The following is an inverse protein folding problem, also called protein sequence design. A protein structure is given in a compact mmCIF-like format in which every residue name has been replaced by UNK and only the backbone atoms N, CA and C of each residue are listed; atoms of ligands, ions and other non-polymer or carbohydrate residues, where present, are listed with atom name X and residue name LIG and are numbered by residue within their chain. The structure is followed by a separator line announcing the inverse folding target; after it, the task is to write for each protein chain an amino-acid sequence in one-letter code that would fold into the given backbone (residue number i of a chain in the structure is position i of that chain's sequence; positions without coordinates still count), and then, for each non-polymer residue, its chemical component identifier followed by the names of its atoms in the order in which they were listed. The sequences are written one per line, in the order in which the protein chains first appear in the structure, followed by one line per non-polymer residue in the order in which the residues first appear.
data_IF_111439796733
#
_entry.id   IF_111439796733
#
_cell.length_a   1.000
_cell.length_b   1.000
_cell.length_c   1.000
_cell.angle_alpha   90.00
_cell.angle_beta   90.00
_cell.angle_gamma   90.00
#
_symmetry.space_group_name_H-M   'P 1'
#
loop_
_entity.id
_entity.type
_entity.pdbx_description
1 polymer ?
#
# COMPACT_ATOMS: atom_id res chain seq x y z
N UNK A 1 -11.15 0.11 6.08
CA UNK A 1 -9.86 0.95 5.96
C UNK A 1 -9.82 1.98 6.85
N UNK A 2 -8.03 1.66 7.59
CA UNK A 2 -8.02 2.29 8.76
C UNK A 2 -6.84 2.91 8.29
N UNK A 3 -6.61 4.31 8.78
CA UNK A 3 -5.68 4.86 8.92
C UNK A 3 -4.97 5.71 10.20
N UNK A 4 -3.56 5.02 10.42
CA UNK A 4 -3.29 5.31 12.33
C UNK A 4 -1.94 6.15 12.12
N UNK A 5 -1.26 7.22 12.63
CA UNK A 5 -0.01 7.71 12.21
C UNK A 5 0.80 7.76 13.75
N UNK A 6 1.54 7.07 14.31
CA UNK A 6 2.28 7.02 15.07
C UNK A 6 3.96 7.02 15.00
N UNK A 7 4.50 7.70 16.23
CA UNK A 7 5.69 7.90 15.99
C UNK A 7 6.47 8.72 14.37
N UNK A 8 5.48 9.61 13.53
CA UNK A 8 6.00 9.81 12.31
C UNK A 8 5.28 8.42 11.17
N UNK A 9 4.97 7.84 11.36
CA UNK A 9 5.02 6.73 10.69
C UNK A 9 2.80 6.76 10.03
N UNK A 10 2.94 6.52 9.08
CA UNK A 10 1.31 6.22 8.53
C UNK A 10 1.15 4.14 8.58
N UNK A 11 0.48 3.49 9.20
CA UNK A 11 0.02 2.69 9.38
C UNK A 11 -1.08 2.53 8.64
N UNK A 12 -1.61 2.17 7.66
CA UNK A 12 -2.50 1.16 6.52
C UNK A 12 -3.03 0.35 7.07
N UNK A 13 -4.22 -0.16 7.86
CA UNK A 13 -4.96 -1.62 7.32
C UNK A 13 -6.14 -1.51 6.65
N UNK A 14 -6.16 -2.69 5.83
CA UNK A 14 -6.93 -2.96 4.89
C UNK A 14 -7.88 -3.96 5.05
N UNK A 15 -8.54 -4.12 4.16
CA UNK A 15 -9.50 -5.61 4.67
C UNK A 15 -10.68 -6.07 3.20
N UNK A 16 -10.29 -6.87 2.51
CA UNK A 16 -11.55 -7.18 1.61
C UNK A 16 -10.86 -7.00 0.31
N UNK A 17 -12.01 -6.26 -0.48
CA UNK A 17 -12.02 -6.49 -2.13
C UNK A 17 -11.46 -5.08 -2.48
N UNK A 18 -10.32 -4.43 -3.00
CA UNK A 18 -9.88 -3.58 -3.78
C UNK A 18 -9.83 -3.85 -4.85
N UNK A 19 -11.10 -3.32 -5.62
CA UNK A 19 -11.66 -2.72 -6.90
C UNK A 19 -11.06 -1.69 -7.67
N UNK A 20 -11.21 -1.15 -8.84
CA UNK A 20 -11.06 0.46 -9.28
C UNK A 20 -11.34 1.56 -8.20
N UNK A 21 -12.66 0.91 -7.58
CA UNK A 21 -13.37 2.32 -7.06
C UNK A 21 -12.69 2.42 -5.59
N UNK A 22 -12.51 2.22 -4.92
CA UNK A 22 -12.04 1.58 -3.61
C UNK A 22 -10.13 2.20 -3.63
N UNK A 23 -9.52 1.49 -4.62
CA UNK A 23 -8.38 2.06 -4.76
C UNK A 23 -8.78 3.64 -5.17
N UNK A 24 -9.35 4.05 -5.96
CA UNK A 24 -9.39 5.70 -6.38
C UNK A 24 -9.56 6.36 -5.00
N UNK A 25 -10.34 5.80 -4.50
CA UNK A 25 -10.35 6.64 -2.94
C UNK A 25 -9.81 6.91 -2.18
N UNK A 26 -8.99 5.43 -1.76
CA UNK A 26 -7.37 5.10 -1.23
C UNK A 26 -6.28 6.19 -1.82
N UNK A 27 -6.77 6.67 -3.17
CA UNK A 27 -5.49 7.39 -3.38
C UNK A 27 -5.90 8.78 -3.49
N UNK A 28 -7.40 9.14 -3.51
CA UNK A 28 -7.27 10.45 -3.18
C UNK A 28 -6.77 10.43 -1.29
N UNK A 29 -7.17 10.03 -0.76
CA UNK A 29 -6.73 10.08 0.78
C UNK A 29 -5.68 10.11 1.24
N UNK A 30 -4.71 9.21 0.26
CA UNK A 30 -3.24 9.41 0.74
C UNK A 30 -2.22 10.50 0.38
N UNK A 31 -2.97 11.07 -1.12
CA UNK A 31 -2.75 12.43 -1.87
C UNK A 31 -3.19 13.68 -0.27
N UNK A 32 -4.11 13.40 0.34
CA UNK A 32 -4.38 14.30 1.00
C UNK A 32 -3.15 14.11 2.44
N UNK A 33 -3.00 12.87 2.65
CA UNK A 33 -2.10 12.75 4.25
C UNK A 33 -0.70 12.72 4.00
N UNK A 34 -0.30 12.02 2.55
CA UNK A 34 1.38 12.05 2.36
C UNK A 34 1.83 13.29 1.55
N UNK A 35 1.89 14.65 2.51
CA UNK A 35 2.14 16.10 2.23
C UNK A 35 3.95 15.87 1.86
N UNK A 36 4.42 14.65 2.63
CA UNK A 36 5.71 15.09 2.49
C UNK A 36 6.33 13.39 2.93
N UNK A 37 7.65 13.13 2.77
CA UNK A 37 7.90 11.81 2.98
C UNK A 37 7.82 11.04 4.65
N UNK A 38 7.48 9.91 4.25
CA UNK A 38 7.50 9.36 6.03
C UNK A 38 7.70 8.25 5.56
N UNK A 39 7.69 7.05 6.92
CA UNK A 39 7.94 5.62 6.54
C UNK A 39 5.69 5.32 6.56
N UNK A 40 5.55 4.24 5.40
CA UNK A 40 4.15 4.23 5.87
C UNK A 40 4.19 2.20 5.65
N UNK A 41 3.59 2.05 6.01
CA UNK A 41 2.88 0.81 6.09
C UNK A 41 1.60 0.52 5.71
N UNK A 42 1.73 -0.93 4.73
CA UNK A 42 0.03 -1.02 4.30
C UNK A 42 0.26 -2.25 5.23
N UNK A 43 -0.70 -2.54 6.14
CA UNK A 43 -1.26 -3.85 6.43
C UNK A 43 -2.25 -4.57 5.64
N UNK A 44 -2.15 -5.90 5.01
CA UNK A 44 -2.60 -6.34 4.13
C UNK A 44 -3.16 -7.87 4.67
N UNK A 45 -2.49 -8.33 5.48
CA UNK A 45 -3.16 -9.91 5.86
C UNK A 45 -4.68 -10.17 5.75
N UNK A 46 -5.70 -9.35 5.57
CA UNK A 46 -7.01 -9.27 5.40
C UNK A 46 -7.68 -9.06 3.99
N UNK A 47 -6.68 -8.19 3.03
CA UNK A 47 -6.53 -7.76 2.04
C UNK A 47 -7.02 -9.64 1.13
N UNK A 48 -8.13 -9.50 0.16
CA UNK A 48 -8.62 -11.26 -0.61
C UNK A 48 -8.75 -10.43 -2.21
N UNK A 49 -8.20 -9.30 -1.98
CA UNK A 49 -8.28 -9.15 -3.93
C UNK A 49 -7.44 -8.02 -4.45
N UNK A 50 -6.51 -7.21 -4.90
CA UNK A 50 -6.35 -6.15 -5.80
C UNK A 50 -5.88 -5.88 -6.99
N UNK A 51 -6.46 -5.08 -8.13
CA UNK A 51 -6.33 -4.38 -8.92
C UNK A 51 -5.17 -3.99 -9.34
N UNK A 52 -5.07 -3.58 -10.94
CA UNK A 52 -4.09 -2.78 -10.68
C UNK A 52 -4.05 -0.94 -10.56
N UNK A 53 -5.07 -0.97 -10.24
CA UNK A 53 -4.82 0.64 -9.87
C UNK A 53 -4.49 0.41 -8.41
N UNK A 54 -5.45 -0.21 -7.61
CA UNK A 54 -4.26 -0.33 -6.07
C UNK A 54 -2.77 -0.57 -6.45
N UNK A 55 -2.28 -1.38 -7.25
CA UNK A 55 -1.00 -1.60 -7.39
C UNK A 55 -0.30 -0.49 -7.99
N UNK A 56 -0.92 0.74 -9.00
CA UNK A 56 -0.37 2.06 -8.71
C UNK A 56 -0.70 2.66 -7.75
N UNK A 57 -1.25 2.95 -6.95
CA UNK A 57 -1.65 3.67 -5.59
C UNK A 57 0.13 3.27 -4.48
N UNK A 58 0.12 1.61 -4.84
CA UNK A 58 1.25 1.37 -4.01
C UNK A 58 2.62 1.98 -4.72
N UNK A 59 2.73 2.33 -5.79
CA UNK A 59 3.74 3.11 -6.50
C UNK A 59 3.87 4.50 -6.27
N UNK A 60 2.83 5.47 -6.44
CA UNK A 60 2.62 6.76 -5.57
C UNK A 60 3.27 6.72 -4.39
N UNK A 61 2.67 5.38 -3.78
CA UNK A 61 3.49 5.77 -1.74
C UNK A 61 4.55 5.70 -1.57
N UNK A 62 4.99 4.30 -2.60
CA UNK A 62 6.43 3.96 -2.66
C UNK A 62 7.55 5.10 -2.95
N UNK A 63 6.81 6.21 -4.27
CA UNK A 63 7.61 7.16 -4.68
C UNK A 63 7.55 8.33 -3.25
N UNK A 64 6.48 8.62 -2.96
CA UNK A 64 5.90 9.51 -2.16
C UNK A 64 6.84 9.30 -0.66
N UNK A 65 6.86 8.65 -0.01
CA UNK A 65 7.07 8.22 1.07
C UNK A 65 9.23 7.93 1.23
N UNK A 66 9.20 7.68 0.06
CA UNK A 66 10.79 7.72 -0.44
C UNK A 66 11.46 6.18 -0.14
N UNK A 67 12.73 6.26 -0.68
CA UNK A 67 13.50 5.21 -0.50
C UNK A 67 13.44 4.24 0.13
N UNK A 68 13.27 2.76 0.70
CA UNK A 68 12.99 2.29 1.89
C UNK A 68 11.95 2.32 3.21
N UNK A 69 11.08 3.29 2.85
CA UNK A 69 10.12 3.72 3.72
C UNK A 69 8.47 2.93 3.72
N UNK A 70 8.49 2.39 2.45
CA UNK A 70 7.35 1.99 1.90
C UNK A 70 7.14 0.58 2.58
N UNK A 71 6.31 -0.01 3.17
CA UNK A 71 6.68 -1.16 3.86
C UNK A 71 5.30 -2.21 3.36
N UNK A 72 4.68 -3.33 3.11
CA UNK A 72 3.47 -4.43 2.77
C UNK A 72 4.12 -5.34 4.02
N UNK A 73 3.42 -5.25 4.72
CA UNK A 73 3.24 -6.46 5.90
C UNK A 73 2.32 -7.38 5.64
N UNK A 74 2.40 -8.68 5.88
CA UNK A 74 0.98 -9.77 5.86
C UNK A 74 0.36 -10.21 4.67
N UNK A 75 1.46 -9.82 3.38
CA UNK A 75 0.54 -9.93 2.39
C UNK A 75 0.40 -12.09 2.68
N UNK A 76 -0.66 -12.36 1.99
CA UNK A 76 -0.92 -13.53 1.58
C UNK A 76 -0.58 -14.10 0.62
N UNK A 77 -0.06 -15.15 0.49
CA UNK A 77 0.14 -15.60 -1.05
C UNK A 77 -0.07 -15.56 -2.13
N UNK A 78 -1.88 -15.72 -2.49
CA UNK A 78 -2.17 -14.94 -3.46
C UNK A 78 -1.46 -13.39 -4.08
N UNK A 79 -1.65 -12.84 -3.06
CA UNK A 79 -1.57 -11.36 -3.29
C UNK A 79 -0.11 -10.75 -3.25
N UNK A 80 0.75 -11.74 -2.71
CA UNK A 80 2.28 -11.28 -3.26
C UNK A 80 2.47 -12.14 -4.26
N UNK A 81 1.48 -13.31 -4.68
CA UNK A 81 2.12 -13.06 -6.41
C UNK A 81 1.62 -12.17 -7.28
N UNK A 82 0.71 -11.36 -7.12
CA UNK A 82 0.52 -10.36 -7.70
C UNK A 82 1.30 -9.38 -7.72
N UNK A 83 1.78 -8.98 -6.77
CA UNK A 83 2.94 -8.11 -6.93
C UNK A 83 4.34 -8.54 -7.28
N UNK A 84 4.73 -9.63 -7.12
CA UNK A 84 5.80 -9.97 -7.78
C UNK A 84 5.66 -10.16 -9.38
N UNK A 85 4.22 -10.53 -9.97
CA UNK A 85 4.28 -11.07 -11.44
C UNK A 85 4.11 -9.65 -12.37
N UNK A 86 3.73 -8.75 -11.63
CA UNK A 86 3.58 -7.18 -11.71
C UNK A 86 5.18 -6.33 -11.79
N UNK A 87 6.26 -7.26 -10.84
CA UNK A 87 7.60 -6.57 -10.89
C UNK A 87 7.63 -5.39 -9.73
N UNK A 88 6.78 -5.60 -9.15
CA UNK A 88 6.89 -4.61 -7.50
C UNK A 88 7.50 -4.96 -6.38
N UNK A 89 8.13 -6.05 -6.45
CA UNK A 89 8.72 -6.37 -5.11
C UNK A 89 10.18 -5.85 -5.11
N UNK A 90 11.07 -5.27 -5.99
CA UNK A 90 11.62 -4.49 -5.59
C UNK A 90 11.68 -2.96 -5.74
N UNK A 91 10.61 -2.36 -5.47
CA UNK A 91 10.21 -0.60 -5.30
C UNK A 91 10.23 -0.66 -3.75
N UNK A 92 9.75 -1.78 -2.93
CA UNK A 92 9.27 -1.33 -0.86
C UNK A 92 9.44 -2.71 -0.72
N UNK A 93 9.56 -2.54 0.65
CA UNK A 93 9.81 -3.75 1.05
C UNK A 93 8.55 -4.37 1.53
N UNK A 94 8.89 -6.22 1.50
CA UNK A 94 7.37 -7.11 1.60
C UNK A 94 7.67 -8.00 2.22
N UNK A 95 7.17 -8.03 3.40
CA UNK A 95 7.14 -9.58 4.11
C UNK A 95 6.84 -10.41 4.18
#
# INVERSE_FOLDING_TARGET
MTFKESDGKLVCTFAGHFDTVRSQELEATLRQRLTAPQPVVFEMQDVTYVCSAFLRVCIFVAKTAGPGQFTLSGLTPPIKRVFMMAGLTGLFGCD
#
